data_IF_451911678794
#
_entry.id   IF_451911678794
#
_cell.length_a   1.000
_cell.length_b   1.000
_cell.length_c   1.000
_cell.angle_alpha   90.00
_cell.angle_beta   90.00
_cell.angle_gamma   90.00
#
_symmetry.space_group_name_H-M   'P 1'
#
loop_
_entity.id
_entity.type
_entity.pdbx_description
1 polymer ?
#
# COMPACT_ATOMS: atom_id res chain seq x y z
N UNK A 1 -11.94 -26.42 3.97
CA UNK A 1 -11.35 -27.06 5.21
C UNK A 1 -11.94 -25.25 6.08
N UNK A 2 -12.84 -25.53 6.39
CA UNK A 2 -13.92 -23.75 7.26
C UNK A 2 -13.08 -23.84 8.39
N UNK A 3 -12.21 -22.98 8.45
CA UNK A 3 -11.47 -22.49 9.89
C UNK A 3 -12.34 -21.76 10.57
N UNK A 4 -12.27 -21.71 12.03
CA UNK A 4 -13.26 -20.69 12.57
C UNK A 4 -12.06 -19.72 13.17
N UNK A 5 -12.61 -18.20 12.87
CA UNK A 5 -11.68 -17.25 12.80
C UNK A 5 -11.58 -17.15 14.39
N UNK A 6 -12.08 -17.60 15.44
CA UNK A 6 -11.52 -18.01 16.53
C UNK A 6 -10.10 -18.44 16.89
N UNK A 7 -9.83 -19.09 16.13
CA UNK A 7 -8.36 -20.23 16.51
C UNK A 7 -7.43 -19.45 15.84
N UNK A 8 -7.53 -18.34 15.08
CA UNK A 8 -6.08 -17.46 14.67
C UNK A 8 -5.67 -16.51 15.99
N UNK A 9 -4.30 -16.83 15.66
CA UNK A 9 -3.62 -16.60 17.15
C UNK A 9 -2.74 -15.50 16.58
N UNK A 10 -2.61 -14.98 15.32
CA UNK A 10 -1.44 -14.02 14.48
C UNK A 10 -2.54 -13.73 12.80
N UNK A 11 -2.40 -12.33 12.73
CA UNK A 11 -2.88 -12.04 11.44
C UNK A 11 -1.41 -11.66 11.20
N UNK A 12 -0.49 -11.58 10.26
CA UNK A 12 0.33 -10.81 9.15
C UNK A 12 -0.34 -9.74 8.20
N UNK A 13 0.01 -8.61 8.00
CA UNK A 13 -0.64 -7.43 7.11
C UNK A 13 0.59 -6.73 6.47
N UNK A 14 0.46 -7.07 5.35
CA UNK A 14 1.84 -6.69 4.25
C UNK A 14 1.40 -5.82 3.69
N UNK A 15 1.79 -4.53 4.05
CA UNK A 15 1.14 -2.96 3.73
C UNK A 15 2.12 -2.34 3.25
N UNK A 16 2.03 -1.18 1.95
CA UNK A 16 3.01 -0.06 1.74
C UNK A 16 2.51 0.90 3.34
N UNK A 17 3.58 1.83 2.69
CA UNK A 17 3.37 3.25 3.67
C UNK A 17 1.88 4.05 3.17
N UNK A 18 1.34 4.45 4.65
CA UNK A 18 -0.17 4.98 4.39
C UNK A 18 -0.55 4.83 3.31
N UNK A 19 -1.75 4.42 3.08
CA UNK A 19 -3.03 4.27 2.50
C UNK A 19 -3.88 4.50 3.21
N UNK A 20 -4.84 5.20 3.11
CA UNK A 20 -6.01 5.37 3.71
C UNK A 20 -6.42 3.65 3.58
N UNK A 21 -6.60 2.71 2.36
CA UNK A 21 -7.07 1.59 1.92
C UNK A 21 -6.47 0.39 2.96
N UNK A 22 -5.10 0.72 3.41
CA UNK A 22 -4.17 -0.20 4.18
C UNK A 22 -4.45 0.17 5.76
N UNK A 23 -5.02 1.43 6.01
CA UNK A 23 -5.53 1.65 7.05
C UNK A 23 -6.51 0.96 7.65
N UNK A 24 -7.54 0.54 6.47
CA UNK A 24 -8.52 -0.08 6.79
C UNK A 24 -8.77 -1.11 6.54
N UNK A 25 -7.99 -1.75 5.75
CA UNK A 25 -7.54 -3.29 5.65
C UNK A 25 -7.20 -3.69 7.19
N UNK A 26 -6.35 -3.11 7.86
CA UNK A 26 -5.23 -3.49 8.86
C UNK A 26 -6.63 -2.97 10.00
N UNK A 27 -7.09 -2.33 10.18
CA UNK A 27 -8.31 -2.35 11.30
C UNK A 27 -9.54 -3.34 10.91
N UNK A 28 -9.71 -3.79 10.10
CA UNK A 28 -10.71 -4.82 9.79
C UNK A 28 -9.50 -5.94 10.48
N UNK A 29 -8.94 -6.44 9.73
CA UNK A 29 -8.34 -7.32 11.01
C UNK A 29 -8.29 -7.18 12.18
N UNK A 30 -7.89 -5.92 12.65
CA UNK A 30 -8.50 -6.20 14.30
C UNK A 30 -9.79 -6.31 14.40
N UNK A 31 -10.62 -6.07 14.06
CA UNK A 31 -12.41 -6.02 14.62
C UNK A 31 -12.29 -7.82 14.02
N UNK A 32 -11.77 -7.87 12.49
CA UNK A 32 -12.75 -9.23 12.80
C UNK A 32 -11.86 -10.62 13.10
N UNK A 33 -10.52 -10.52 13.57
CA UNK A 33 -9.70 -11.24 14.32
C UNK A 33 -9.46 -11.02 15.60
N UNK A 34 -10.86 -10.93 16.58
CA UNK A 34 -10.89 -9.85 18.18
C UNK A 34 -9.73 -10.74 19.01
N UNK A 35 -9.10 -12.29 18.91
CA UNK A 35 -8.06 -12.87 19.61
C UNK A 35 -7.14 -13.18 18.97
N UNK A 36 -6.51 -12.39 17.90
CA UNK A 36 -5.32 -12.39 17.44
C UNK A 36 -4.38 -11.37 17.71
N UNK A 37 -3.89 -11.00 17.79
CA UNK A 37 -2.25 -10.32 17.36
C UNK A 37 -1.90 -9.74 15.93
N UNK A 38 -2.13 -8.61 15.75
CA UNK A 38 -2.06 -8.42 14.32
C UNK A 38 -0.24 -7.94 14.45
N UNK A 39 0.04 -8.26 13.35
CA UNK A 39 1.70 -8.05 13.29
C UNK A 39 1.51 -7.20 11.38
N UNK A 40 1.92 -5.51 11.91
CA UNK A 40 1.86 -5.02 10.44
C UNK A 40 2.98 -4.93 9.40
N UNK A 41 3.54 -5.20 8.68
CA UNK A 41 4.57 -5.22 8.51
C UNK A 41 4.76 -4.11 6.85
N UNK A 42 5.45 -2.68 7.15
CA UNK A 42 5.30 -1.76 6.05
C UNK A 42 6.71 -1.42 5.59
N UNK A 43 6.13 -1.76 4.10
CA UNK A 43 7.02 -1.55 2.82
C UNK A 43 7.17 0.00 2.48
N UNK A 44 8.45 0.19 2.15
CA UNK A 44 8.64 1.56 1.79
C UNK A 44 8.19 2.31 0.27
N UNK A 45 7.64 3.24 0.16
CA UNK A 45 7.53 3.47 -1.70
C UNK A 45 8.60 4.90 -1.64
N UNK A 46 8.58 5.08 -2.94
CA UNK A 46 9.90 6.08 -3.38
C UNK A 46 9.38 7.32 -2.91
N UNK A 47 10.00 7.80 -1.52
CA UNK A 47 9.73 9.33 -1.13
C UNK A 47 10.55 10.28 -1.89
N UNK A 48 10.08 11.25 -2.34
CA UNK A 48 10.85 12.41 -2.87
C UNK A 48 10.04 13.20 -2.63
N UNK A 49 10.71 14.26 -1.47
CA UNK A 49 10.05 15.21 -1.03
C UNK A 49 10.03 16.99 -2.06
N UNK A 50 11.11 16.55 -2.62
CA UNK A 50 11.30 17.65 -4.02
C UNK A 50 10.39 18.45 -4.90
N UNK A 51 9.62 17.11 -5.26
CA UNK A 51 9.32 16.93 -6.59
C UNK A 51 7.45 17.52 -6.33
N UNK A 52 6.81 18.59 -6.89
CA UNK A 52 5.86 18.56 -6.86
C UNK A 52 4.46 18.01 -6.75
N UNK A 53 3.74 17.87 -6.30
CA UNK A 53 1.82 17.30 -6.33
C UNK A 53 1.74 16.73 -8.07
N UNK A 54 1.48 15.64 -8.39
CA UNK A 54 0.94 15.14 -9.29
C UNK A 54 -0.32 15.73 -10.06
N UNK A 55 -0.89 16.17 -9.15
CA UNK A 55 -2.65 16.74 -9.20
C UNK A 55 -2.46 17.61 -10.79
N UNK A 56 -1.32 18.65 -10.67
CA UNK A 56 -1.24 19.77 -11.88
C UNK A 56 -1.11 19.01 -13.47
N UNK A 57 -0.27 17.76 -12.91
CA UNK A 57 0.63 17.57 -13.88
C UNK A 57 0.07 16.10 -14.67
N UNK A 58 -1.23 15.65 -13.98
CA UNK A 58 -1.76 14.77 -14.67
C UNK A 58 -2.73 15.09 -15.96
N UNK A 59 -3.23 15.64 -15.87
CA UNK A 59 -4.02 16.44 -17.53
C UNK A 59 -2.48 15.98 -18.65
N UNK A 60 -1.70 17.27 -18.20
CA UNK A 60 -0.82 17.15 -19.05
C UNK A 60 -0.45 15.70 -19.14
N UNK A 61 -0.09 14.68 -18.53
CA UNK A 61 0.25 13.55 -18.55
C UNK A 61 -0.59 12.66 -19.21
N UNK A 62 -1.34 12.18 -18.90
CA UNK A 62 -2.97 11.42 -19.56
C UNK A 62 -3.12 11.70 -21.22
N UNK A 63 -2.61 13.20 -21.50
CA UNK A 63 -2.65 13.89 -22.82
C UNK A 63 -2.02 13.36 -23.96
N UNK A 64 -0.81 12.78 -22.73
CA UNK A 64 0.64 12.93 -23.67
C UNK A 64 0.78 11.57 -23.55
N UNK A 65 0.72 10.27 -22.66
CA UNK A 65 0.79 9.41 -22.73
C UNK A 65 -0.37 8.12 -23.16
N UNK A 66 -1.93 8.71 -22.45
CA UNK A 66 -2.96 8.27 -23.29
C UNK A 66 -3.58 7.48 -21.89
N UNK A 67 -3.93 6.16 -22.13
CA UNK A 67 -4.34 5.23 -21.12
C UNK A 67 -3.56 4.03 -21.40
N UNK A 68 -2.51 4.12 -22.43
CA UNK A 68 -1.95 3.02 -23.25
C UNK A 68 -0.33 2.98 -23.08
N UNK A 69 0.27 2.33 -22.09
CA UNK A 69 1.36 2.18 -22.13
C UNK A 69 2.01 3.01 -20.93
N UNK A 70 2.17 3.02 -19.76
CA UNK A 70 3.23 3.58 -18.95
C UNK A 70 3.89 2.61 -18.08
N UNK A 71 3.69 1.12 -18.42
CA UNK A 71 4.88 0.33 -18.41
C UNK A 71 5.98 0.49 -18.47
N UNK A 72 6.31 0.97 -20.11
CA UNK A 72 7.41 0.92 -20.63
C UNK A 72 8.14 2.13 -20.01
N UNK A 73 7.62 3.27 -18.95
CA UNK A 73 8.69 4.00 -18.06
C UNK A 73 8.59 3.36 -16.89
N UNK A 74 8.58 2.33 -16.21
CA UNK A 74 9.23 1.38 -15.44
C UNK A 74 10.67 0.45 -15.83
N UNK A 75 9.86 -0.35 -16.48
CA UNK A 75 10.70 -1.45 -17.13
C UNK A 75 12.49 -1.04 -18.06
N UNK A 76 11.94 -0.34 -19.13
CA UNK A 76 12.60 0.22 -20.46
C UNK A 76 13.77 1.34 -20.21
N UNK A 77 14.48 2.01 -20.57
CA UNK A 77 15.65 2.50 -20.53
C UNK A 77 15.31 4.16 -20.47
N UNK A 78 15.40 4.83 -19.19
CA UNK A 78 15.28 6.45 -19.08
C UNK A 78 15.26 7.41 -19.93
N UNK A 79 15.86 6.89 -21.03
CA UNK A 79 15.91 7.64 -22.29
C UNK A 79 14.91 7.59 -23.40
N UNK A 80 14.37 6.26 -23.24
CA UNK A 80 12.96 6.35 -24.34
C UNK A 80 11.68 6.88 -23.33
N UNK A 81 11.43 6.89 -21.92
CA UNK A 81 10.92 7.40 -21.52
C UNK A 81 11.21 9.07 -21.73
N UNK A 82 12.15 9.29 -21.15
CA UNK A 82 12.21 10.97 -21.48
C UNK A 82 11.73 11.72 -22.75
N UNK A 83 12.62 10.40 -24.02
CA UNK A 83 12.08 10.92 -25.31
C UNK A 83 10.23 10.92 -25.71
N UNK A 84 9.84 9.75 -24.79
CA UNK A 84 8.38 10.04 -24.81
C UNK A 84 7.77 11.08 -24.11
N UNK A 85 7.94 11.51 -22.92
CA UNK A 85 7.58 12.67 -22.17
C UNK A 85 8.06 14.05 -22.64
N UNK A 86 9.21 14.27 -23.48
CA UNK A 86 9.43 15.52 -24.09
C UNK A 86 9.02 16.19 -23.10
N UNK A 87 8.47 16.53 -21.87
CA UNK A 87 8.25 17.47 -21.14
C UNK A 87 9.02 17.65 -19.58
N UNK A 88 9.88 18.61 -19.14
CA UNK A 88 10.58 18.43 -18.09
C UNK A 88 9.87 17.93 -16.60
N UNK A 89 8.97 18.56 -16.54
CA UNK A 89 7.86 18.74 -15.53
C UNK A 89 7.17 16.98 -15.25
N UNK A 90 7.17 16.40 -16.54
CA UNK A 90 6.91 14.68 -16.54
C UNK A 90 7.89 14.15 -16.41
N UNK A 91 9.24 14.58 -17.33
CA UNK A 91 10.55 14.36 -16.82
C UNK A 91 11.13 14.02 -15.53
N UNK A 92 10.83 14.80 -14.33
CA UNK A 92 10.50 15.10 -12.98
C UNK A 92 9.45 14.25 -12.59
N UNK A 93 8.70 13.48 -12.71
CA UNK A 93 7.57 12.43 -11.95
C UNK A 93 8.15 11.16 -12.25
N UNK A 94 8.78 11.33 -13.38
CA UNK A 94 9.05 9.41 -13.81
C UNK A 94 10.70 9.05 -13.74
N UNK A 95 11.78 10.36 -13.54
CA UNK A 95 12.68 10.00 -13.06
C UNK A 95 12.89 8.74 -12.27
N UNK A 96 13.99 7.88 -12.81
CA UNK A 96 14.45 6.97 -11.62
C UNK A 96 14.75 7.59 -10.27
N UNK A 97 14.57 7.99 -9.53
CA UNK A 97 15.57 8.51 -8.46
C UNK A 97 17.06 7.69 -8.02
N UNK A 98 17.69 6.77 -8.90
CA UNK A 98 19.07 6.09 -8.43
C UNK A 98 19.53 6.64 -7.25
N UNK A 99 19.28 7.72 -6.64
CA UNK A 99 19.65 8.35 -5.30
C UNK A 99 18.96 7.55 -3.81
N UNK A 100 17.76 7.31 -4.27
CA UNK A 100 16.50 6.15 -3.41
C UNK A 100 17.51 5.51 -2.83
N UNK A 101 18.05 4.61 -3.10
CA UNK A 101 18.73 3.46 -2.97
C UNK A 101 20.01 3.71 -1.87
N UNK A 102 20.51 4.76 -1.99
CA UNK A 102 22.05 5.36 -1.76
C UNK A 102 21.93 6.78 -0.93
N UNK A 103 21.47 7.82 -1.27
CA UNK A 103 21.20 8.94 0.05
C UNK A 103 20.32 8.77 0.85
N UNK A 104 21.81 8.78 1.98
CA UNK A 104 21.91 9.28 3.45
C UNK A 104 20.44 10.34 4.03
N UNK A 105 20.40 11.36 3.14
CA UNK A 105 19.31 11.88 3.04
C UNK A 105 17.94 11.87 2.71
N UNK A 106 17.47 10.96 1.65
CA UNK A 106 16.20 9.90 1.31
C UNK A 106 16.03 8.81 2.35
N UNK A 107 17.13 8.32 3.12
CA UNK A 107 17.18 7.36 3.90
C UNK A 107 16.44 7.61 5.31
N UNK A 108 16.92 9.19 5.76
CA UNK A 108 16.25 9.76 6.90
C UNK A 108 14.61 10.34 6.90
N UNK A 109 14.33 10.27 5.49
CA UNK A 109 13.03 11.11 5.36
C UNK A 109 12.15 9.98 5.44
N UNK A 110 13.02 8.66 4.67
CA UNK A 110 12.35 7.28 4.26
C UNK A 110 11.86 6.80 5.93
N UNK A 111 12.96 7.04 6.80
CA UNK A 111 12.72 6.70 7.87
C UNK A 111 11.42 7.06 8.67
N UNK A 112 11.62 8.36 8.31
CA UNK A 112 10.85 9.31 9.79
C UNK A 112 8.89 9.12 8.59
N UNK A 113 9.11 8.92 7.47
CA UNK A 113 7.15 8.44 6.70
C UNK A 113 6.97 6.87 6.92
N UNK A 114 8.07 6.06 7.57
CA UNK A 114 7.70 4.95 7.97
C UNK A 114 7.28 5.01 9.81
N UNK A 115 7.52 5.90 10.37
CA UNK A 115 7.20 6.02 11.61
C UNK A 115 6.05 7.13 11.35
N UNK A 116 6.17 8.32 11.02
CA UNK A 116 4.58 8.84 10.64
C UNK A 116 3.45 8.24 9.99
N UNK A 117 3.52 7.16 9.39
CA UNK A 117 3.29 6.27 8.82
C UNK A 117 2.27 4.96 9.60
N UNK A 118 3.03 4.15 10.64
CA UNK A 118 3.07 3.54 11.98
C UNK A 118 1.42 4.81 12.33
N UNK A 119 2.17 5.62 13.44
CA UNK A 119 1.92 6.49 14.54
C UNK A 119 0.22 7.06 13.55
N UNK A 120 0.31 6.81 12.12
CA UNK A 120 -1.73 6.77 11.69
C UNK A 120 -2.42 5.88 11.79
N UNK A 121 -1.57 4.48 11.50
CA UNK A 121 -2.32 2.97 11.74
C UNK A 121 -2.85 3.47 13.37
N UNK A 122 -1.75 3.46 14.40
CA UNK A 122 -1.86 3.52 15.81
C UNK A 122 -2.61 4.34 15.91
N UNK A 123 -2.97 5.77 15.93
CA UNK A 123 -4.25 6.98 15.84
C UNK A 123 -5.67 6.43 15.92
N UNK A 124 -5.43 5.92 14.19
CA UNK A 124 -7.14 5.26 13.63
C UNK A 124 -7.35 4.22 14.94
N UNK A 125 -6.44 3.24 14.83
CA UNK A 125 -6.96 2.15 16.28
C UNK A 125 -7.57 2.77 17.31
N UNK A 126 -6.54 3.21 18.14
CA UNK A 126 -6.75 3.89 19.45
C UNK A 126 -8.21 4.70 19.28
N UNK A 127 -8.20 5.86 18.38
CA UNK A 127 -10.02 6.15 17.98
C UNK A 127 -11.07 5.28 17.58
N UNK A 128 -10.88 3.98 17.41
CA UNK A 128 -11.89 3.10 17.85
C UNK A 128 -11.91 1.53 18.92
N UNK A 129 -11.05 2.24 19.76
CA UNK A 129 -10.97 1.76 20.72
C UNK A 129 -10.11 0.38 20.37
N UNK A 130 -8.98 0.07 19.89
CA UNK A 130 -8.25 -0.59 19.55
C UNK A 130 -6.79 -0.56 20.65
N UNK A 131 -7.12 -1.40 21.88
CA UNK A 131 -5.15 -1.18 22.37
C UNK A 131 -4.22 -1.76 21.67
N UNK A 132 -3.36 -0.84 21.97
CA UNK A 132 -1.68 -0.95 21.30
C UNK A 132 -1.44 -2.14 21.55
N UNK A 133 -1.94 -2.95 22.79
CA UNK A 133 -1.12 -4.56 22.74
C UNK A 133 -1.70 -5.38 21.74
N UNK A 134 -2.99 -4.99 20.88
CA UNK A 134 -3.06 -5.66 19.70
C UNK A 134 -2.66 -6.09 18.41
N UNK A 135 -1.46 -4.83 18.31
CA UNK A 135 -0.90 -5.18 17.46
C UNK A 135 0.28 -4.48 17.24
N UNK A 136 1.31 -5.09 16.59
CA UNK A 136 2.83 -3.88 16.35
C UNK A 136 3.13 -4.05 14.93
N UNK A 137 3.58 -2.76 14.71
CA UNK A 137 4.89 -2.20 13.38
C UNK A 137 5.80 -2.80 13.14
N UNK A 138 5.87 -3.06 12.08
CA UNK A 138 7.36 -3.32 11.78
C UNK A 138 8.13 -2.94 10.68
N UNK A 139 9.04 -3.06 10.23
CA UNK A 139 9.47 -2.56 9.44
C UNK A 139 11.31 -2.70 8.91
N UNK A 140 11.76 -2.92 7.61
CA UNK A 140 13.25 -3.01 7.24
C UNK A 140 13.91 -1.93 6.68
N UNK A 141 14.67 -1.54 6.86
CA UNK A 141 15.63 -0.07 6.11
C UNK A 141 16.27 -0.88 4.71
N UNK A 142 16.76 -2.48 4.78
CA UNK A 142 16.99 -3.33 3.53
C UNK A 142 16.10 -3.24 2.16
N UNK A 143 14.67 -3.08 2.95
CA UNK A 143 13.73 -3.33 2.05
C UNK A 143 13.64 -1.74 0.70
N UNK A 144 14.18 -0.80 0.96
CA UNK A 144 14.43 0.02 0.00
C UNK A 144 15.29 -0.51 -1.27
N UNK A 145 16.39 -2.00 -0.94
CA UNK A 145 16.99 -2.08 -2.08
C UNK A 145 16.67 -2.83 -3.21
N UNK A 146 15.47 -3.52 -2.37
CA UNK A 146 14.44 -4.17 -3.53
C UNK A 146 13.66 -3.28 -4.58
N UNK A 147 12.87 -2.47 -3.92
CA UNK A 147 12.48 -1.36 -4.38
C UNK A 147 12.43 -0.63 -5.70
N UNK A 148 11.73 -0.93 -6.82
CA UNK A 148 12.25 -0.11 -7.97
C UNK A 148 11.82 1.34 -8.43
N UNK A 149 12.59 2.19 -8.11
CA UNK A 149 12.64 3.72 -8.05
C UNK A 149 12.21 3.88 -9.34
N UNK A 150 11.10 4.83 -9.22
CA UNK A 150 10.52 4.99 -10.30
C UNK A 150 8.67 6.15 -10.26
N UNK A 151 8.25 5.84 -9.82
CA UNK A 151 7.02 6.49 -9.67
C UNK A 151 7.01 6.93 -8.00
N UNK A 152 7.38 8.20 -7.95
CA UNK A 152 7.34 8.80 -5.92
C UNK A 152 5.80 8.63 -5.72
N UNK A 153 5.70 7.99 -3.85
CA UNK A 153 4.67 8.41 -3.51
C UNK A 153 4.33 9.39 -3.01
N UNK A 154 4.70 10.62 -2.92
CA UNK A 154 4.01 12.14 -2.48
C UNK A 154 3.49 12.38 -4.02
N UNK A 155 3.24 11.56 -4.41
CA UNK A 155 2.42 12.31 -6.00
C UNK A 155 1.19 11.63 -5.75
N UNK A 156 1.32 10.44 -5.76
CA UNK A 156 0.17 9.81 -5.36
C UNK A 156 -1.00 10.30 -4.60
N UNK A 157 -1.03 10.68 -3.44
CA UNK A 157 -1.82 11.41 -2.45
C UNK A 157 -1.12 12.37 -1.40
N UNK A 158 -1.32 13.52 -1.06
CA UNK A 158 -0.76 14.12 0.02
C UNK A 158 -1.65 12.91 1.04
N UNK A 159 -0.93 11.83 1.19
CA UNK A 159 -0.99 10.82 2.62
C UNK A 159 0.30 11.61 3.58
N UNK A 160 0.96 11.91 3.00
CA UNK A 160 1.77 13.14 3.94
C UNK A 160 1.14 13.70 5.16
N UNK A 161 0.17 13.89 4.38
CA UNK A 161 -1.13 15.23 5.15
C UNK A 161 -2.00 14.50 6.11
N UNK A 162 -1.94 13.09 5.98
CA UNK A 162 -3.26 12.43 6.26
C UNK A 162 -2.80 12.57 8.15
N UNK A 163 -3.40 12.58 8.86
CA UNK A 163 -3.81 13.16 10.27
C UNK A 163 -2.61 14.32 10.82
N UNK A 164 -2.79 15.36 9.66
CA UNK A 164 -2.05 16.85 10.30
C UNK A 164 -2.99 17.60 10.61
N UNK A 165 -2.91 18.33 11.61
CA UNK A 165 -4.05 19.32 12.45
C UNK A 165 -4.15 20.87 10.98
N UNK A 166 -5.42 21.07 11.46
CA UNK A 166 -5.64 22.11 10.63
C UNK A 166 -4.67 23.19 9.83
N UNK A 167 -3.49 23.38 10.83
CA UNK A 167 -2.64 24.35 10.54
C UNK A 167 -1.62 23.69 9.93
N UNK A 168 -1.28 22.80 9.73
CA UNK A 168 -0.07 21.87 9.18
C UNK A 168 -0.75 21.79 7.84
N UNK A 169 -2.27 21.65 7.39
CA UNK A 169 -2.24 21.35 6.19
C UNK A 169 -2.66 22.56 5.11
N UNK A 170 -3.07 23.73 6.07
CA UNK A 170 -3.10 25.39 5.35
C UNK A 170 -1.50 25.58 5.14
N UNK A 171 -0.85 25.05 5.80
CA UNK A 171 0.46 25.54 5.32
C UNK A 171 1.26 24.53 4.46
N UNK A 172 0.77 23.41 4.43
CA UNK A 172 1.34 22.38 3.27
C UNK A 172 0.63 22.63 1.92
N UNK A 173 -0.50 23.27 2.04
CA UNK A 173 -1.16 23.91 0.44
C UNK A 173 -0.16 25.12 0.02
N UNK A 174 0.08 25.82 0.77
CA UNK A 174 1.07 27.11 0.14
C UNK A 174 2.36 25.67 -0.29
N UNK A 175 2.90 25.24 -0.12
CA UNK A 175 4.22 24.17 0.00
C UNK A 175 3.81 23.30 -1.64
N UNK A 176 2.65 23.24 -2.05
CA UNK A 176 2.68 21.75 -3.09
C UNK A 176 2.88 22.16 -4.09
N UNK A 177 3.17 23.20 -4.31
CA UNK A 177 3.65 23.96 -5.95
C UNK A 177 5.34 23.77 -5.60
N UNK A 178 5.60 24.21 -4.72
CA UNK A 178 7.08 24.09 -4.53
C UNK A 178 8.16 23.20 -5.49
N UNK A 179 9.65 23.01 -5.76
CA UNK A 179 10.03 22.39 -6.07
C UNK A 179 11.53 22.18 -5.28
N UNK A 180 12.56 21.53 -5.33
CA UNK A 180 13.92 20.97 -4.66
C UNK A 180 13.77 21.07 -3.28
N UNK A 181 15.07 21.75 -2.98
CA UNK A 181 15.49 21.63 -1.78
C UNK A 181 14.23 22.20 -0.65
N UNK A 182 13.79 23.36 -1.26
CA UNK A 182 13.09 24.27 -0.65
C UNK A 182 11.89 23.83 0.00
N UNK A 183 11.12 22.97 -1.31
CA UNK A 183 9.71 22.01 -0.78
C UNK A 183 10.32 20.75 0.18
N UNK A 184 11.53 20.54 -0.27
CA UNK A 184 11.94 19.12 1.04
C UNK A 184 11.83 19.69 2.36
N UNK A 185 12.74 20.65 2.29
CA UNK A 185 12.78 21.52 3.39
C UNK A 185 11.59 21.69 4.67
N UNK A 186 10.38 22.27 3.48
CA UNK A 186 9.14 22.64 4.42
C UNK A 186 8.52 21.23 4.58
N UNK A 187 8.23 20.19 3.77
CA UNK A 187 7.64 18.97 3.85
C UNK A 187 8.19 18.14 5.10
N UNK A 188 9.59 18.54 4.66
CA UNK A 188 9.92 17.07 6.37
C UNK A 188 9.79 18.03 7.43
N UNK A 189 9.77 19.38 7.83
CA UNK A 189 9.23 20.15 8.99
C UNK A 189 8.09 19.81 9.25
N UNK A 190 6.91 19.90 8.68
CA UNK A 190 5.64 19.13 8.64
C UNK A 190 5.61 17.56 8.92
N UNK A 191 6.14 16.75 8.47
CA UNK A 191 6.29 15.66 8.88
C UNK A 191 6.68 15.26 10.12
N UNK A 192 8.09 16.20 10.39
CA UNK A 192 8.37 15.76 11.92
C UNK A 192 7.40 16.57 12.90
N UNK A 193 6.86 17.81 12.87
CA UNK A 193 5.84 18.17 13.72
C UNK A 193 4.80 17.15 14.17
N UNK A 194 4.19 16.88 12.69
CA UNK A 194 3.19 15.53 12.93
C UNK A 194 3.55 14.42 13.74
N UNK A 195 4.71 14.01 13.20
CA UNK A 195 4.85 12.44 13.89
C UNK A 195 5.41 12.63 15.34
N UNK A 196 6.08 13.79 15.62
CA UNK A 196 6.31 14.02 16.83
C UNK A 196 5.06 14.46 18.19
N UNK A 197 3.91 15.13 16.94
CA UNK A 197 2.79 15.42 18.21
C UNK A 197 1.56 13.73 18.21
N UNK A 198 1.57 13.15 17.32
CA UNK A 198 1.23 12.12 17.42
C UNK A 198 1.82 10.73 17.99
N UNK A 199 3.29 10.59 18.15
CA UNK A 199 4.19 10.17 19.02
C UNK A 199 3.68 10.35 20.48
N UNK A 200 3.74 11.66 20.77
CA UNK A 200 3.72 12.27 22.29
C UNK A 200 1.76 11.85 22.59
N UNK A 201 0.71 11.90 21.85
CA UNK A 201 -0.82 11.40 22.02
C UNK A 201 -0.59 10.20 22.15
N UNK A 202 -0.03 9.48 21.39
CA UNK A 202 0.11 8.08 21.50
C UNK A 202 1.12 7.10 22.97
N UNK A 203 1.48 7.85 23.31
CA UNK A 203 2.33 7.58 24.71
C UNK A 203 3.91 7.36 24.18
N UNK A 204 4.29 7.41 23.20
CA UNK A 204 6.04 7.12 22.88
C UNK A 204 6.92 8.61 22.90
N UNK A 205 7.99 8.41 23.09
CA UNK A 205 9.46 9.01 23.72
C UNK A 205 9.64 9.95 21.90
N UNK A 206 9.90 9.25 21.38
CA UNK A 206 10.50 9.45 20.15
C UNK A 206 9.29 8.51 19.04
N UNK A 207 8.91 9.37 17.90
CA UNK A 207 7.96 9.01 16.19
C UNK A 207 8.83 7.53 16.48
N UNK A 208 10.27 7.07 15.90
CA UNK A 208 10.65 5.69 15.76
C UNK A 208 10.47 4.91 16.88
N UNK A 209 10.11 4.78 17.60
CA UNK A 209 9.63 3.96 18.96
C UNK A 209 8.38 3.07 18.56
N UNK A 210 7.93 3.25 17.74
CA UNK A 210 6.48 2.12 17.11
C UNK A 210 6.97 1.39 16.13
N UNK A 211 8.39 1.58 15.93
CA UNK A 211 8.47 1.03 14.66
C UNK A 211 9.00 -0.43 15.70
N UNK A 212 9.43 -2.06 15.07
CA UNK A 212 10.22 -2.81 15.45
C UNK A 212 10.72 -3.02 14.30
N UNK A 213 12.06 -3.64 14.16
CA UNK A 213 13.13 -4.08 13.26
C UNK A 213 11.81 -5.54 12.75
N UNK A 214 11.45 -5.83 11.51
CA UNK A 214 11.23 -6.98 11.27
C UNK A 214 11.80 -8.21 11.13
N UNK A 215 13.00 -8.24 11.93
CA UNK A 215 14.02 -9.20 12.49
C UNK A 215 13.18 -9.43 13.62
N UNK A 216 12.96 -8.92 14.85
CA UNK A 216 11.50 -9.68 15.71
C UNK A 216 10.86 -10.69 15.47
N UNK A 217 9.91 -9.78 14.28
CA UNK A 217 8.65 -10.33 13.65
C UNK A 217 9.55 -12.56 12.77
N UNK A 218 10.61 -12.51 12.51
CA UNK A 218 11.12 -13.53 12.01
C UNK A 218 11.73 -14.19 13.60
N UNK A 219 12.26 -13.83 14.68
CA UNK A 219 12.38 -14.53 15.44
C UNK A 219 11.45 -15.17 16.18
N UNK A 220 10.14 -14.15 16.63
CA UNK A 220 8.95 -14.62 17.08
C UNK A 220 8.28 -15.91 16.24
N UNK A 221 8.38 -15.68 14.77
CA UNK A 221 7.58 -16.79 14.07
C UNK A 221 9.11 -18.36 14.17
N UNK A 222 10.17 -18.05 14.06
CA UNK A 222 10.95 -19.34 14.25
C UNK A 222 11.30 -19.84 15.74
N UNK A 223 10.17 -18.88 16.99
CA UNK A 223 10.55 -19.56 18.19
C UNK A 223 9.50 -19.70 18.65
N UNK A 224 8.90 -18.63 19.37
CA UNK A 224 7.54 -18.40 20.76
C UNK A 224 6.84 -18.75 19.91
N UNK A 225 5.96 -18.15 18.27
CA UNK A 225 4.59 -18.50 18.23
C UNK A 225 5.19 -19.46 16.19
N UNK A 226 5.95 -20.10 16.67
CA UNK A 226 6.06 -21.65 15.48
C UNK A 226 5.10 -22.13 15.66
N UNK A 227 4.60 -22.53 14.36
CA UNK A 227 3.03 -23.57 14.40
C UNK A 227 1.89 -23.13 14.67
N UNK A 228 2.05 -22.08 15.05
CA UNK A 228 0.59 -21.50 15.74
C UNK A 228 -0.41 -20.91 14.04
N UNK A 229 -1.60 -21.08 14.59
CA UNK A 229 -2.42 -20.69 13.04
C UNK A 229 -2.51 -19.23 12.79
N UNK A 230 -1.70 -19.04 11.80
CA UNK A 230 -2.15 -17.68 11.30
C UNK A 230 -2.15 -17.46 9.97
N UNK A 231 -2.47 -15.98 9.91
CA UNK A 231 -3.34 -15.49 8.24
C UNK A 231 -2.03 -14.70 8.00
N UNK A 232 -2.28 -14.57 6.49
CA UNK A 232 -1.24 -13.62 6.38
C UNK A 232 -1.83 -13.06 4.72
N UNK A 233 -2.08 -11.20 5.09
CA UNK A 233 -2.82 -10.54 4.11
C UNK A 233 -2.01 -9.36 3.11
N UNK A 234 -2.27 -9.00 2.24
CA UNK A 234 -0.92 -8.26 1.43
C UNK A 234 -1.67 -7.41 0.83
N UNK A 235 -1.79 -6.27 1.11
CA UNK A 235 -1.99 -4.59 0.42
C UNK A 235 -1.27 -3.95 0.35
N UNK A 236 0.01 -4.31 -0.12
CA UNK A 236 1.39 -3.66 -0.47
C UNK A 236 2.53 -4.87 -1.67
N UNK A 237 3.29 -4.21 -1.76
CA UNK A 237 4.29 -5.10 -2.85
C UNK A 237 5.04 -6.72 -1.34
N UNK A 238 4.95 -7.71 -1.86
CA UNK A 238 5.81 -8.78 -1.90
C UNK A 238 6.56 -8.71 -0.57
N UNK A 239 7.66 -7.85 -0.75
CA UNK A 239 8.99 -7.61 -0.31
C UNK A 239 8.60 -8.40 1.35
N UNK A 240 7.97 -7.66 1.88
CA UNK A 240 8.08 -7.89 3.63
C UNK A 240 7.31 -9.28 3.93
N UNK A 241 6.39 -9.84 3.05
CA UNK A 241 5.88 -11.15 2.78
C UNK A 241 6.59 -12.39 2.40
N UNK A 242 7.73 -12.24 1.00
CA UNK A 242 8.28 -13.03 0.61
C UNK A 242 9.40 -13.43 1.62
N UNK A 243 9.69 -12.34 2.88
CA UNK A 243 10.98 -12.14 3.13
C UNK A 243 10.68 -12.82 4.57
N UNK A 244 9.45 -12.70 5.35
CA UNK A 244 8.64 -13.35 6.35
C UNK A 244 8.91 -14.80 6.00
N UNK A 245 8.29 -15.30 4.60
CA UNK A 245 8.35 -16.71 4.81
C UNK A 245 9.26 -17.36 4.41
N UNK A 246 10.16 -16.63 3.44
CA UNK A 246 12.11 -17.56 3.21
C UNK A 246 12.88 -17.25 4.73
N UNK A 247 12.59 -16.59 5.57
CA UNK A 247 13.53 -16.54 6.19
C UNK A 247 12.56 -17.38 7.70
N UNK A 248 11.78 -17.87 7.34
CA UNK A 248 10.98 -19.06 8.67
C UNK A 248 10.08 -20.35 8.13
N UNK A 249 9.94 -21.12 8.73
CA UNK A 249 9.24 -22.13 8.50
C UNK A 249 7.57 -21.76 8.32
N UNK A 250 7.07 -20.61 8.66
CA UNK A 250 6.16 -20.39 8.53
C UNK A 250 5.29 -21.08 7.15
N UNK A 251 4.18 -21.82 7.76
CA UNK A 251 3.01 -21.88 6.99
C UNK A 251 1.38 -21.65 7.46
N UNK A 252 1.26 -20.72 6.66
CA UNK A 252 -0.13 -19.86 7.26
C UNK A 252 -1.39 -20.56 6.42
N UNK A 253 -2.13 -20.58 7.66
CA UNK A 253 -3.90 -21.33 6.98
C UNK A 253 -3.98 -20.43 5.94
N UNK A 254 -3.98 -19.60 5.19
CA UNK A 254 -3.89 -19.14 3.77
C UNK A 254 -2.95 -17.48 3.83
N UNK A 255 -2.92 -17.09 2.11
CA UNK A 255 -2.27 -15.77 2.08
C UNK A 255 -3.62 -15.55 1.00
N UNK A 256 -3.67 -13.83 1.62
CA UNK A 256 -4.63 -13.64 0.90
C UNK A 256 -4.31 -12.02 0.13
N UNK A 257 -4.12 -11.86 -0.79
CA UNK A 257 -3.43 -10.39 -1.37
C UNK A 257 -4.10 -9.86 -2.86
N UNK A 258 -3.72 -8.54 -2.49
CA UNK A 258 -4.46 -8.00 -4.56
C UNK A 258 -3.37 -7.97 -4.41
N UNK A 259 -3.21 -8.59 -6.17
CA UNK A 259 -2.25 -8.69 -6.82
C UNK A 259 -2.69 -9.48 -8.19
N UNK A 260 -1.91 -9.26 -9.20
CA UNK A 260 -1.60 -9.47 -10.59
C UNK A 260 -3.18 -8.77 -11.49
N UNK A 261 -3.34 -8.53 -12.71
CA UNK A 261 -4.11 -8.41 -13.39
C UNK A 261 -4.39 -9.34 -14.79
N UNK A 262 -5.55 -9.21 -14.68
CA UNK A 262 -5.97 -10.47 -15.73
C UNK A 262 -6.49 -9.65 -17.29
N UNK A 263 -6.52 -8.35 -17.69
CA UNK A 263 -7.26 -7.21 -18.86
C UNK A 263 -6.04 -6.32 -18.30
N UNK A 264 -5.41 -5.83 -19.29
CA UNK A 264 -4.19 -4.79 -19.00
C UNK A 264 -4.75 -3.25 -19.58
N UNK A 265 -5.96 -3.51 -19.19
CA UNK A 265 -6.84 -2.13 -19.72
C UNK A 265 -7.74 -1.48 -19.08
N UNK A 266 -7.56 -2.68 -17.16
CA UNK A 266 -8.76 -1.32 -15.86
C UNK A 266 -7.49 -0.64 -15.47
N UNK A 267 -6.00 -1.02 -15.63
CA UNK A 267 -5.43 0.03 -14.57
C UNK A 267 -4.49 0.86 -15.93
N UNK A 268 -3.88 1.72 -15.15
CA UNK A 268 -2.99 2.51 -15.73
C UNK A 268 -1.89 1.92 -16.01
N UNK A 269 -1.40 1.22 -15.30
CA UNK A 269 -0.16 -0.43 -15.83
C UNK A 269 -0.84 -1.12 -16.53
N UNK A 270 -0.36 -2.46 -17.22
CA UNK A 270 -0.24 -3.44 -17.96
C UNK A 270 -0.59 -4.64 -16.18
N UNK A 271 0.31 -4.31 -15.43
CA UNK A 271 0.61 -5.42 -14.43
C UNK A 271 -0.28 -4.34 -13.00
N UNK A 272 -0.26 -4.84 -12.36
CA UNK A 272 -0.66 -4.51 -10.91
C UNK A 272 0.29 -3.77 -10.50
N UNK A 273 -0.10 -2.52 -9.51
CA UNK A 273 0.96 -2.13 -9.05
C UNK A 273 1.41 -2.25 -7.74
N UNK A 274 1.40 -3.51 -6.79
CA UNK A 274 2.09 -4.16 -5.71
C UNK A 274 2.95 -5.03 -6.46
N UNK A 275 2.90 -5.94 -8.06
CA UNK A 275 3.48 -6.61 -8.52
C UNK A 275 4.86 -6.05 -9.16
N UNK A 276 4.59 -4.40 -9.64
CA UNK A 276 5.40 -3.96 -10.53
C UNK A 276 6.36 -3.34 -9.44
N UNK A 277 6.33 -3.06 -8.18
CA UNK A 277 6.66 -2.60 -6.87
C UNK A 277 8.30 -3.26 -7.07
N UNK A 278 8.16 -4.57 -7.13
CA UNK A 278 9.25 -5.90 -6.50
C UNK A 278 8.52 -7.02 -7.64
N UNK A 279 9.28 -6.90 -8.99
CA UNK A 279 8.22 -8.35 -9.89
C UNK A 279 9.76 -9.10 -9.76
N UNK A 280 10.71 -9.25 -9.05
CA UNK A 280 11.71 -10.50 -8.61
C UNK A 280 10.92 -11.45 -7.27
N UNK A 281 10.75 -10.12 -6.55
CA UNK A 281 9.63 -10.91 -5.20
C UNK A 281 8.56 -11.52 -5.78
N UNK A 282 7.80 -10.84 -6.47
CA UNK A 282 6.84 -11.24 -6.90
C UNK A 282 6.69 -12.76 -7.89
N UNK A 283 7.79 -12.91 -8.26
CA UNK A 283 7.70 -14.51 -8.58
C UNK A 283 8.40 -14.91 -7.52
N UNK A 284 9.29 -15.00 -6.71
CA UNK A 284 9.87 -15.48 -5.84
C UNK A 284 8.36 -15.97 -4.49
N UNK A 285 7.76 -15.23 -4.56
CA UNK A 285 6.67 -15.50 -3.29
C UNK A 285 5.64 -17.06 -4.37
N UNK A 286 5.48 -16.78 -5.94
CA UNK A 286 4.93 -17.97 -6.08
C UNK A 286 5.50 -19.35 -6.00
N UNK A 287 6.89 -18.87 -5.85
CA UNK A 287 7.73 -20.38 -5.96
C UNK A 287 7.52 -21.19 -4.74
N UNK A 288 7.67 -20.08 -3.40
CA UNK A 288 6.94 -20.67 -2.12
C UNK A 288 5.70 -21.29 -1.83
N UNK A 289 5.03 -20.41 -2.20
CA UNK A 289 3.50 -20.94 -1.99
C UNK A 289 3.68 -22.28 -2.99
N UNK A 290 3.87 -22.47 -3.84
CA UNK A 290 4.36 -23.47 -4.34
C UNK A 290 4.74 -24.30 -3.67
N UNK A 291 5.90 -24.17 -3.34
CA UNK A 291 6.70 -25.46 -3.07
C UNK A 291 6.08 -25.69 -1.29
N UNK A 292 5.74 -25.26 -1.30
CA UNK A 292 5.47 -25.27 0.85
C UNK A 292 3.95 -25.74 0.62
N UNK A 293 2.90 -25.66 -0.57
CA UNK A 293 1.70 -25.94 -0.75
C UNK A 293 0.43 -25.10 -0.14
N UNK A 294 1.23 -23.63 -0.07
CA UNK A 294 0.08 -22.82 0.79
C UNK A 294 -1.17 -22.24 0.12
N UNK A 295 -2.30 -22.23 1.05
CA UNK A 295 -3.30 -22.03 0.17
C UNK A 295 -3.81 -20.57 -0.10
N UNK A 296 -3.78 -19.78 -0.96
CA UNK A 296 -3.32 -18.25 -1.25
C UNK A 296 -4.43 -17.97 -2.36
N UNK A 297 -5.16 -17.07 -2.29
CA UNK A 297 -5.70 -16.49 -2.48
C UNK A 297 -5.26 -14.55 -3.45
N UNK A 298 -5.31 -14.35 -4.89
CA UNK A 298 -5.23 -13.55 -5.81
C UNK A 298 -6.30 -13.04 -5.67
N UNK A 299 -6.46 -11.81 -5.42
CA UNK A 299 -7.52 -10.48 -6.09
C UNK A 299 -7.24 -9.45 -7.17
N UNK A 300 -7.00 -9.95 -7.95
CA UNK A 300 -6.88 -9.61 -9.48
C UNK A 300 -7.28 -7.64 -9.47
N UNK A 301 -6.82 -6.77 -9.96
CA UNK A 301 -7.36 -6.06 -10.07
C UNK A 301 -8.81 -5.61 -10.57
N UNK A 302 -9.31 -6.47 -10.95
CA UNK A 302 -10.72 -6.31 -11.56
C UNK A 302 -11.77 -6.91 -11.01
N UNK A 303 -11.46 -6.96 -9.74
CA UNK A 303 -12.45 -7.30 -8.57
C UNK A 303 -12.35 -6.35 -7.65
N UNK A 304 -11.71 -5.13 -8.05
CA UNK A 304 -11.72 -3.95 -7.07
C UNK A 304 -12.40 -2.97 -7.46
N UNK A 305 -11.89 -2.96 -9.63
CA UNK A 305 -12.46 -1.45 -10.57
C UNK A 305 -12.65 -2.36 -11.66
N UNK A 306 -13.72 -1.73 -11.58
CA UNK A 306 -14.57 -1.48 -13.29
C UNK A 306 -13.49 -0.79 -14.27
N UNK A 307 -14.03 -1.42 -15.44
CA UNK A 307 -14.01 -0.74 -17.19
C UNK A 307 -14.72 0.22 -17.53
N UNK A 308 -14.41 1.14 -17.54
CA UNK A 308 -15.15 2.41 -17.92
C UNK A 308 -14.42 3.18 -19.03
N UNK A 309 -15.33 3.73 -20.39
CA UNK A 309 -14.77 4.66 -21.41
C UNK A 309 -16.30 5.56 -21.41
N UNK A 310 -15.58 6.77 -21.80
CA UNK A 310 -16.50 7.85 -21.85
C UNK A 310 -17.98 7.98 -21.04
N UNK A 311 -17.83 7.65 -19.73
CA UNK A 311 -18.75 7.22 -18.81
C UNK A 311 -19.37 6.18 -18.94
N UNK A 312 -19.29 5.16 -19.91
CA UNK A 312 -20.01 3.72 -19.92
C UNK A 312 -19.09 2.40 -19.76
N UNK A 313 -19.75 1.70 -18.50
CA UNK A 313 -19.24 0.45 -17.74
C UNK A 313 -19.15 -0.52 -18.89
N UNK A 314 -17.69 -0.43 -19.61
CA UNK A 314 -17.77 -1.63 -20.02
C UNK A 314 -17.41 -2.70 -19.71
N UNK A 315 -17.42 -3.09 -18.28
CA UNK A 315 -16.42 -4.18 -17.68
C UNK A 315 -17.42 -3.86 -16.08
N UNK A 316 -18.13 -4.43 -15.34
CA UNK A 316 -18.79 -4.36 -14.10
C UNK A 316 -17.54 -5.11 -13.13
N UNK A 317 -17.04 -4.12 -12.19
CA UNK A 317 -16.51 -5.20 -11.49
C UNK A 317 -17.32 -6.14 -9.98
N UNK A 318 -17.17 -6.85 -9.50
CA UNK A 318 -17.92 -7.53 -8.55
C UNK A 318 -17.44 -7.03 -6.98
N UNK A 319 -16.67 -6.39 -6.82
CA UNK A 319 -17.02 -5.58 -5.24
C UNK A 319 -16.45 -4.21 -5.44
N UNK A 320 -17.68 -3.84 -6.36
CA UNK A 320 -17.44 -2.21 -6.71
C UNK A 320 -18.30 -1.53 -5.86
N UNK A 321 -18.01 -1.12 -4.63
CA UNK A 321 -19.15 -0.39 -3.84
C UNK A 321 -19.84 0.97 -4.31
N UNK A 322 -20.83 1.00 -4.59
CA UNK A 322 -21.18 2.74 -4.58
C UNK A 322 -21.06 2.95 -3.72
N UNK A 323 -20.90 4.44 -4.12
CA UNK A 323 -20.48 6.00 -3.71
C UNK A 323 -21.34 6.18 -2.02
N UNK A 324 -22.50 5.88 -2.35
CA UNK A 324 -23.39 5.85 -1.35
C UNK A 324 -22.76 4.74 -0.17
N UNK A 325 -22.64 3.34 -0.34
CA UNK A 325 -22.35 2.60 0.28
C UNK A 325 -21.52 2.87 0.88
N UNK A 326 -20.26 3.56 0.29
CA UNK A 326 -18.95 4.01 0.87
C UNK A 326 -19.32 4.83 2.31
N UNK A 327 -20.15 6.02 1.66
CA UNK A 327 -20.55 6.97 2.52
C UNK A 327 -21.41 6.67 3.94
N UNK A 328 -22.06 5.25 3.51
CA UNK A 328 -22.30 4.99 4.45
C UNK A 328 -21.96 3.81 5.73
N UNK A 329 -20.78 3.19 5.13
CA UNK A 329 -19.91 2.23 5.84
C UNK A 329 -19.04 3.38 6.52
N UNK A 330 -18.47 4.79 6.07
CA UNK A 330 -17.82 5.46 6.64
C UNK A 330 -18.37 5.89 7.72
N UNK A 331 -19.48 6.07 7.28
CA UNK A 331 -20.65 7.08 8.94
C UNK A 331 -20.63 6.44 9.61
N UNK A 332 -21.14 4.80 9.15
CA UNK A 332 -21.25 3.71 10.37
C UNK A 332 -19.98 3.66 11.38
N UNK A 333 -19.00 3.57 10.35
CA UNK A 333 -18.03 3.37 11.70
C UNK A 333 -17.39 4.92 11.54
N UNK A 334 -18.23 6.02 12.13
CA UNK A 334 -17.44 7.30 12.41
C UNK A 334 -16.31 7.66 12.09
N UNK A 335 -16.27 8.00 10.35
CA UNK A 335 -14.83 8.39 9.64
C UNK A 335 -15.01 8.68 8.61
N UNK A 336 -15.83 9.44 8.56
CA UNK A 336 -15.95 10.71 7.27
C UNK A 336 -15.33 11.35 7.28
N UNK A 337 -13.81 11.90 7.96
CA UNK A 337 -13.13 12.73 7.27
C UNK A 337 -12.41 11.87 6.70
N UNK A 338 -11.85 10.70 7.05
CA UNK A 338 -11.17 9.45 5.68
C UNK A 338 -11.90 9.96 4.38
N UNK A 339 -13.14 9.81 4.19
CA UNK A 339 -13.75 9.70 3.32
C UNK A 339 -13.75 10.74 2.23
N UNK A 340 -13.63 11.76 3.01
CA UNK A 340 -14.07 13.24 2.43
C UNK A 340 -12.16 13.57 1.72
N UNK A 341 -11.28 12.82 2.70
CA UNK A 341 -10.02 13.15 2.31
C UNK A 341 -9.56 12.68 0.71
N UNK A 342 -10.06 10.82 0.79
CA UNK A 342 -10.00 9.97 -0.21
C UNK A 342 -10.96 10.21 -1.22
N UNK A 343 -12.07 10.85 -0.94
CA UNK A 343 -12.91 11.39 -2.68
C UNK A 343 -12.69 12.80 -2.59
N UNK A 344 -11.94 13.37 -1.71
CA UNK A 344 -11.41 14.77 -2.76
C UNK A 344 -10.15 14.57 -3.61
N UNK A 345 -9.23 13.44 -3.33
CA UNK A 345 -8.14 13.05 -3.97
C UNK A 345 -8.57 12.48 -5.39
N UNK A 346 -9.91 11.45 -5.45
CA UNK A 346 -10.71 10.82 -6.68
C UNK A 346 -10.63 12.16 -7.71
N UNK A 347 -11.67 12.81 -6.86
CA UNK A 347 -11.67 14.24 -7.72
C UNK A 347 -10.73 14.95 -7.76
N UNK A 348 -9.63 15.05 -7.49
CA UNK A 348 -8.27 16.18 -8.07
C UNK A 348 -7.58 15.63 -9.30
N UNK A 349 -7.46 13.95 -9.04
CA UNK A 349 -6.94 13.08 -9.90
C UNK A 349 -7.63 13.06 -11.16
N UNK A 350 -9.07 12.89 -11.41
CA UNK A 350 -9.95 12.25 -12.35
C UNK A 350 -9.45 10.89 -12.69
N UNK A 351 -8.39 10.26 -12.30
CA UNK A 351 -8.10 8.72 -12.48
C UNK A 351 -9.21 7.88 -12.52
N UNK A 352 -10.34 8.02 -11.31
CA UNK A 352 -11.09 7.53 -11.09
C UNK A 352 -12.21 8.22 -10.87
N UNK A 353 -13.32 7.29 -10.95
CA UNK A 353 -15.08 7.99 -11.34
C UNK A 353 -15.25 8.02 -9.66
N UNK A 354 -14.59 7.48 -8.74
CA UNK A 354 -15.29 7.56 -7.15
C UNK A 354 -13.78 6.86 -6.62
N UNK A 355 -13.65 6.77 -5.12
CA UNK A 355 -12.79 6.21 -4.65
C UNK A 355 -12.47 4.56 -4.33
N UNK A 356 -12.02 3.82 -4.57
CA UNK A 356 -11.66 2.22 -4.56
C UNK A 356 -11.51 1.58 -2.92
N UNK A 357 -12.04 0.45 -2.89
CA UNK A 357 -11.10 -0.09 -1.81
C UNK A 357 -10.79 -1.34 -2.19
N UNK A 358 -9.47 -1.17 -2.60
CA UNK A 358 -8.71 -2.38 -2.70
C UNK A 358 -8.17 -3.44 -1.85
N UNK A 359 -7.67 -2.91 -0.84
CA UNK A 359 -6.73 -3.91 -0.08
C UNK A 359 -7.71 -3.79 1.43
N UNK A 360 -8.57 -3.71 1.44
CA UNK A 360 -9.73 -4.11 2.26
C UNK A 360 -10.57 -5.12 2.07
N UNK A 361 -10.65 -5.56 0.39
CA UNK A 361 -10.84 -7.07 -0.13
C UNK A 361 -10.23 -7.98 0.53
N UNK A 362 -8.86 -8.35 0.64
CA UNK A 362 -8.39 -9.48 1.74
C UNK A 362 -8.64 -9.75 2.65
N UNK A 363 -9.49 -9.02 3.69
CA UNK A 363 -10.08 -9.20 4.72
C UNK A 363 -11.42 -9.26 4.82
N UNK A 364 -11.82 -9.64 3.14
CA UNK A 364 -13.05 -10.11 3.31
C UNK A 364 -13.35 -11.59 3.47
N UNK A 365 -12.24 -12.25 2.93
CA UNK A 365 -12.36 -13.75 3.14
C UNK A 365 -12.02 -14.05 4.95
N UNK A 366 -12.43 -12.88 5.45
CA UNK A 366 -12.07 -12.95 6.93
C UNK A 366 -13.68 -12.84 7.79
N UNK A 367 -14.48 -12.90 6.67
CA UNK A 367 -16.22 -11.95 6.61
C UNK A 367 -17.14 -13.63 6.13
N UNK A 368 -16.53 -13.73 4.92
CA UNK A 368 -17.81 -14.53 3.56
C UNK A 368 -16.83 -16.40 3.80
N UNK A 369 -18.21 -16.76 3.88
CA UNK A 369 -17.69 -18.42 3.16
C UNK A 369 -16.44 -18.88 2.52
N UNK A 370 -16.37 -19.57 2.03
CA UNK A 370 -15.85 -20.09 1.11
C UNK A 370 -16.08 -20.25 -0.15
N UNK A 371 -17.13 -20.16 -0.45
CA UNK A 371 -18.55 -20.11 -1.39
C UNK A 371 -18.08 -19.16 -2.31
N UNK A 372 -17.63 -17.87 -1.84
CA UNK A 372 -16.53 -16.92 -3.37
C UNK A 372 -16.50 -17.65 -4.73
N UNK A 373 -17.03 -17.14 -5.57
CA UNK A 373 -16.40 -18.13 -7.04
C UNK A 373 -15.02 -18.13 -7.05
N UNK A 374 -14.47 -18.91 -7.55
CA UNK A 374 -12.97 -18.60 -7.41
C UNK A 374 -12.66 -19.75 -9.14
N UNK A 375 -11.79 -19.03 -9.69
CA UNK A 375 -10.76 -20.33 -10.59
C UNK A 375 -9.33 -20.16 -10.17
N UNK A 376 -9.19 -21.65 -10.53
CA UNK A 376 -7.97 -22.04 -10.04
C UNK A 376 -6.72 -20.83 -10.75
N UNK A 377 -5.83 -20.57 -10.60
CA UNK A 377 -4.59 -19.72 -11.49
C UNK A 377 -4.01 -21.38 -11.57
N UNK A 378 -3.54 -21.16 -12.93
CA UNK A 378 -2.06 -22.12 -13.49
C UNK A 378 -1.51 -20.61 -13.73
N UNK A 379 -0.02 -20.79 -13.36
CA UNK A 379 0.94 -19.60 -13.47
C UNK A 379 1.35 -19.72 -15.29
N UNK A 380 1.37 -18.56 -15.83
CA UNK A 380 1.50 -18.67 -17.36
C UNK A 380 2.80 -19.73 -17.88
N UNK A 381 3.26 -19.50 -16.43
CA UNK A 381 4.78 -20.19 -17.04
C UNK A 381 5.19 -21.44 -17.17
N UNK A 382 4.12 -21.96 -15.66
CA UNK A 382 3.68 -23.46 -15.70
C UNK A 382 3.09 -24.27 -17.30
N UNK A 383 1.75 -23.28 -18.04
CA UNK A 383 1.72 -23.60 -19.18
C UNK A 383 2.82 -23.25 -20.30
N UNK A 384 3.66 -22.73 -20.07
CA UNK A 384 4.53 -22.63 -21.26
C UNK A 384 5.69 -23.66 -21.03
N UNK A 385 5.79 -23.84 -19.62
CA UNK A 385 7.06 -24.51 -19.47
C UNK A 385 7.40 -25.82 -18.86
N UNK A 386 5.82 -26.56 -18.87
CA UNK A 386 5.74 -27.75 -18.53
C UNK A 386 5.14 -28.14 -17.12
#
# INVERSE_FOLDING_TARGET
MIFTLNDIKHVVVCVDTVDLDNIWESLWALVRAPNAHIHITLSPRVLDLRVPTFAELFGKFMAKVGSHYMFDVLEKNVEEVYNLLDDEDLQDYFARNAAFQTDPHTKTHITLYMALSALRFALKFSSKGHASSRYTFYWDPRSMKTIIPGIHHPTHVNNYLYACNNKDRQKSSKYLHLRGQEREKKMVAIMKRTANRLAEQLGYQKPADILHPIKELIELFKGPVAGTQSLVLGGGPFTEMVRLLAETDLVPLTIVTIARTWYADVNIFVNNYNDLMDLDVTMEIENIVKKRAIPTWFFPTECAKAKVKGGKVLRACPWDFATEELITIFKAAGDMESYKQAAAFTRKTITLAKMHIFDVLTVVLLTLPPSLPYRRAVSYWDQVNG
#
